data_IF_465306668949
#
_entry.id   IF_465306668949
#
_cell.length_a   1.000
_cell.length_b   1.000
_cell.length_c   1.000
_cell.angle_alpha   90.00
_cell.angle_beta   90.00
_cell.angle_gamma   90.00
#
_symmetry.space_group_name_H-M   'P 1'
#
loop_
_entity.id
_entity.type
_entity.pdbx_description
1 polymer ?
#
# COMPACT_ATOMS: atom_id res chain seq x y z
N UNK A 1 34.81 6.33 21.36
CA UNK A 1 34.10 5.42 20.02
C UNK A 1 34.98 4.53 19.51
N UNK A 2 34.44 2.94 19.38
CA UNK A 2 34.82 1.75 19.87
C UNK A 2 35.08 1.59 18.09
N UNK A 3 36.02 1.61 17.42
CA UNK A 3 36.33 1.46 16.09
C UNK A 3 36.08 -0.18 15.32
N UNK A 4 35.95 -1.19 16.26
CA UNK A 4 35.39 -2.66 15.68
C UNK A 4 33.93 -2.12 15.49
N UNK A 5 33.10 -1.54 16.09
CA UNK A 5 31.85 -0.99 16.24
C UNK A 5 31.44 -0.57 15.17
N UNK A 6 32.30 0.03 14.60
CA UNK A 6 32.28 1.31 13.41
C UNK A 6 32.59 0.43 12.05
N UNK A 7 33.90 -0.05 11.65
CA UNK A 7 33.41 -1.24 10.95
C UNK A 7 32.44 -2.10 10.83
N UNK A 8 31.80 -2.65 12.22
CA UNK A 8 30.61 -3.62 11.81
C UNK A 8 29.43 -2.51 11.31
N UNK A 9 29.24 -1.60 11.84
CA UNK A 9 27.52 -0.31 10.77
C UNK A 9 28.65 -0.29 9.54
N UNK A 10 29.64 -0.20 9.16
CA UNK A 10 30.31 0.20 7.79
C UNK A 10 29.61 -0.98 7.07
N UNK A 11 30.32 -2.02 7.35
CA UNK A 11 30.08 -3.51 6.65
C UNK A 11 28.94 -3.69 6.25
N UNK A 12 27.49 -3.72 7.65
CA UNK A 12 26.70 -3.53 7.13
C UNK A 12 25.92 -2.85 5.95
N UNK A 13 25.87 -1.82 6.24
CA UNK A 13 25.73 -0.74 5.05
C UNK A 13 26.12 -0.93 3.66
N UNK A 14 27.46 -1.07 3.68
CA UNK A 14 27.86 -1.53 2.52
C UNK A 14 26.79 -2.86 1.67
N UNK A 15 27.18 -4.29 2.38
CA UNK A 15 26.33 -5.23 1.95
C UNK A 15 24.64 -4.26 2.03
N UNK A 16 23.89 -3.69 2.44
CA UNK A 16 22.79 -3.24 1.84
C UNK A 16 22.50 -2.15 1.35
N UNK A 17 23.82 -1.57 0.49
CA UNK A 17 23.85 -0.67 -0.75
C UNK A 17 23.98 -1.75 -1.96
N UNK A 18 24.73 -2.89 -1.78
CA UNK A 18 25.29 -3.97 -2.61
C UNK A 18 23.79 -4.69 -3.21
N UNK A 19 23.41 -5.30 -2.42
CA UNK A 19 22.19 -5.64 -2.43
C UNK A 19 20.55 -5.00 -2.89
N UNK A 20 20.52 -3.42 -2.72
CA UNK A 20 19.67 -2.96 -3.40
C UNK A 20 20.18 -2.92 -4.66
N UNK A 21 21.54 -2.38 -4.80
CA UNK A 21 21.95 -2.62 -6.38
C UNK A 21 21.75 -3.86 -7.35
N UNK A 22 22.22 -4.79 -6.86
CA UNK A 22 21.81 -5.97 -7.67
C UNK A 22 20.67 -5.79 -7.78
N UNK A 23 19.64 -5.97 -6.87
CA UNK A 23 18.13 -6.02 -6.61
C UNK A 23 17.58 -4.67 -8.41
N UNK A 24 18.27 -3.65 -7.89
CA UNK A 24 17.96 -2.70 -9.35
C UNK A 24 18.52 -3.47 -11.02
N UNK A 25 19.81 -4.03 -10.81
CA UNK A 25 19.52 -4.77 -12.05
C UNK A 25 18.95 -5.44 -12.37
N UNK A 26 18.37 -6.75 -11.62
CA UNK A 26 17.42 -7.46 -12.03
C UNK A 26 15.94 -6.61 -12.36
N UNK A 27 15.49 -5.87 -11.88
CA UNK A 27 14.91 -5.27 -12.73
C UNK A 27 14.71 -4.34 -13.94
N UNK A 28 15.82 -4.00 -13.80
CA UNK A 28 16.24 -3.06 -15.02
C UNK A 28 16.67 -4.24 -16.16
N UNK A 29 16.96 -5.64 -15.99
CA UNK A 29 16.53 -6.75 -16.83
C UNK A 29 15.46 -7.11 -17.48
N UNK A 30 14.74 -7.15 -16.56
CA UNK A 30 13.34 -7.55 -16.50
C UNK A 30 12.72 -6.54 -17.17
N UNK A 31 12.58 -4.93 -17.06
CA UNK A 31 12.57 -4.05 -17.53
C UNK A 31 12.68 -4.37 -19.11
N UNK A 32 13.71 -4.28 -19.40
CA UNK A 32 14.49 -4.57 -21.37
C UNK A 32 13.59 -5.48 -21.96
N UNK A 33 13.17 -6.82 -21.35
CA UNK A 33 12.97 -7.99 -21.54
C UNK A 33 11.05 -7.73 -21.90
N UNK A 34 10.47 -6.89 -21.05
CA UNK A 34 9.13 -6.42 -21.31
C UNK A 34 9.27 -5.53 -22.26
N UNK A 35 9.88 -4.58 -22.36
CA UNK A 35 9.99 -3.32 -23.14
C UNK A 35 10.15 -4.09 -24.75
N UNK A 36 11.56 -5.21 -24.94
CA UNK A 36 11.35 -5.83 -26.44
C UNK A 36 9.75 -6.26 -26.31
N UNK A 37 9.06 -7.02 -25.67
CA UNK A 37 7.90 -7.72 -26.08
C UNK A 37 6.45 -6.43 -26.60
N UNK A 38 6.72 -5.27 -25.77
CA UNK A 38 5.74 -4.19 -26.12
C UNK A 38 6.45 -3.65 -27.20
N UNK A 39 7.01 -3.63 -27.45
CA UNK A 39 8.04 -2.87 -29.02
C UNK A 39 7.35 -4.17 -30.06
N UNK A 40 7.98 -5.58 -29.84
CA UNK A 40 7.62 -6.46 -31.01
C UNK A 40 6.07 -6.81 -30.94
N UNK A 41 5.32 -6.46 -30.94
CA UNK A 41 3.69 -6.43 -30.45
C UNK A 41 3.36 -5.31 -31.04
N UNK A 42 3.89 -3.84 -30.74
CA UNK A 42 2.82 -3.10 -31.48
C UNK A 42 3.73 -2.64 -32.95
N UNK A 43 5.15 -3.08 -33.46
CA UNK A 43 5.97 -3.32 -34.67
C UNK A 43 4.60 -3.49 -35.83
N UNK A 44 3.76 -5.17 -35.17
CA UNK A 44 3.24 -5.53 -36.29
C UNK A 44 2.25 -4.82 -36.95
N UNK A 45 1.63 -3.51 -36.29
CA UNK A 45 1.02 -2.63 -36.81
C UNK A 45 1.47 -1.18 -37.02
N UNK A 46 2.65 -0.69 -36.63
CA UNK A 46 3.32 0.89 -36.96
C UNK A 46 4.89 0.43 -37.52
N UNK A 47 4.50 0.52 -39.03
CA UNK A 47 6.19 0.43 -39.37
C UNK A 47 7.19 2.11 -39.22
N UNK A 48 6.34 3.41 -38.92
CA UNK A 48 7.04 4.13 -38.42
C UNK A 48 7.56 3.61 -37.49
N UNK A 49 8.96 4.00 -37.23
CA UNK A 49 9.66 3.99 -35.69
C UNK A 49 9.71 5.16 -34.63
N UNK A 50 9.90 6.25 -35.52
CA UNK A 50 9.64 7.72 -34.34
C UNK A 50 8.12 7.84 -34.08
N UNK A 51 6.90 7.17 -34.62
CA UNK A 51 5.60 6.85 -33.83
C UNK A 51 5.23 5.49 -33.19
N UNK A 52 6.15 4.45 -33.63
CA UNK A 52 5.87 3.35 -32.71
C UNK A 52 6.61 3.69 -31.21
N UNK A 53 7.34 4.31 -30.88
CA UNK A 53 8.14 4.76 -29.32
C UNK A 53 7.35 5.40 -29.13
N UNK A 54 6.67 6.60 -29.91
CA UNK A 54 5.48 7.37 -29.18
C UNK A 54 4.40 6.85 -28.13
N UNK A 55 4.27 5.63 -29.16
CA UNK A 55 3.13 4.65 -28.90
C UNK A 55 3.02 3.92 -27.20
N UNK A 56 4.11 3.65 -27.53
CA UNK A 56 5.16 2.67 -26.54
C UNK A 56 4.95 3.66 -25.30
N UNK A 57 5.35 4.96 -25.26
CA UNK A 57 5.32 5.86 -24.22
C UNK A 57 4.02 6.01 -23.66
N UNK A 58 2.89 5.97 -24.42
CA UNK A 58 1.61 6.55 -24.28
C UNK A 58 1.40 5.09 -23.32
N UNK A 59 1.44 4.32 -23.79
CA UNK A 59 0.85 2.88 -23.01
C UNK A 59 1.48 2.69 -22.02
N UNK A 60 2.67 3.02 -21.77
CA UNK A 60 4.05 2.67 -20.60
C UNK A 60 3.04 3.56 -19.33
N UNK A 61 3.07 5.01 -19.90
CA UNK A 61 2.39 6.24 -18.67
C UNK A 61 1.24 6.09 -18.76
N UNK A 62 0.40 5.40 -19.48
CA UNK A 62 -1.46 4.57 -18.72
C UNK A 62 -1.22 3.36 -17.85
N UNK A 63 -0.05 2.78 -18.29
CA UNK A 63 0.22 1.20 -17.12
C UNK A 63 0.41 2.37 -15.90
N UNK A 64 1.43 3.23 -15.99
CA UNK A 64 2.11 3.68 -14.41
C UNK A 64 0.90 4.18 -13.94
N UNK A 65 0.17 5.09 -14.66
CA UNK A 65 -0.89 5.99 -13.88
C UNK A 65 -2.21 5.16 -13.44
N UNK A 66 -2.45 3.93 -13.96
CA UNK A 66 -3.27 2.63 -13.72
C UNK A 66 -2.76 2.45 -12.32
N UNK A 67 -1.16 1.80 -11.72
CA UNK A 67 -0.41 1.24 -11.00
C UNK A 67 -0.57 2.17 -9.89
N UNK A 68 -0.54 3.38 -9.93
CA UNK A 68 -0.39 4.73 -9.11
C UNK A 68 -1.75 4.84 -8.88
N UNK A 69 -2.76 4.74 -9.45
CA UNK A 69 -3.92 5.33 -8.73
C UNK A 69 -4.07 5.04 -7.63
N UNK A 70 -3.86 5.33 -6.34
CA UNK A 70 -4.44 5.27 -5.24
C UNK A 70 -6.30 5.40 -5.19
N UNK A 71 -6.43 5.67 -6.47
CA UNK A 71 -7.66 6.32 -5.73
C UNK A 71 -8.99 5.03 -5.04
N UNK A 72 -8.72 4.07 -6.34
CA UNK A 72 -9.94 3.12 -5.35
C UNK A 72 -9.33 2.82 -3.89
N UNK A 73 -8.25 2.57 -3.96
CA UNK A 73 -7.80 2.34 -2.11
C UNK A 73 -7.94 3.32 -1.13
N UNK A 74 -8.18 4.94 -1.55
CA UNK A 74 -8.13 5.95 -0.74
C UNK A 74 -9.85 6.47 -0.85
N UNK A 75 -10.66 5.44 -1.86
CA UNK A 75 -12.18 5.79 -1.36
C UNK A 75 -12.30 4.50 -0.65
N UNK A 76 -12.25 3.06 -0.35
CA UNK A 76 -12.39 2.08 0.03
C UNK A 76 -12.09 2.31 1.53
N UNK A 77 -10.88 3.24 1.93
CA UNK A 77 -10.72 3.56 3.11
C UNK A 77 -11.77 4.59 3.38
N UNK A 78 -11.86 5.65 2.88
CA UNK A 78 -12.96 6.33 2.69
C UNK A 78 -14.64 6.08 3.54
N UNK A 79 -14.83 5.21 2.31
CA UNK A 79 -16.44 4.40 2.61
C UNK A 79 -16.23 4.21 4.22
N UNK A 80 -15.17 3.25 4.43
CA UNK A 80 -14.82 2.24 5.77
C UNK A 80 -15.05 3.44 6.67
N UNK A 81 -14.45 4.47 6.58
CA UNK A 81 -14.26 5.69 7.76
C UNK A 81 -15.89 6.42 8.05
N UNK A 82 -16.52 6.71 7.13
CA UNK A 82 -17.29 6.94 7.39
C UNK A 82 -18.65 5.98 8.18
N UNK A 83 -19.10 5.28 7.39
CA UNK A 83 -19.44 4.35 8.07
C UNK A 83 -18.99 3.90 9.55
N UNK A 84 -17.54 3.68 9.90
CA UNK A 84 -17.62 3.66 11.25
C UNK A 84 -17.44 5.10 12.46
N UNK A 85 -17.32 5.65 11.54
CA UNK A 85 -17.78 7.52 12.33
C UNK A 85 -19.28 7.18 12.64
N UNK A 86 -20.02 6.90 11.30
CA UNK A 86 -21.52 6.71 11.97
C UNK A 86 -22.10 6.18 12.78
N UNK A 87 -21.23 4.73 12.93
CA UNK A 87 -21.81 3.37 13.79
C UNK A 87 -21.65 4.07 15.07
N UNK A 88 -20.01 4.53 15.45
CA UNK A 88 -20.04 5.30 16.39
C UNK A 88 -20.84 6.48 17.03
N UNK A 89 -21.02 7.03 16.37
CA UNK A 89 -21.92 7.98 16.65
C UNK A 89 -23.01 8.15 17.11
N UNK A 90 -23.55 7.48 15.97
CA UNK A 90 -25.61 7.09 16.28
C UNK A 90 -25.90 5.92 17.31
N UNK A 91 -25.01 4.32 17.21
CA UNK A 91 -25.12 3.72 18.02
C UNK A 91 -24.22 3.42 18.75
N UNK A 92 -23.19 3.44 18.78
CA UNK A 92 -21.80 2.97 19.80
C UNK A 92 -22.20 3.67 20.95
N UNK A 93 -21.72 4.96 21.21
CA UNK A 93 -22.05 5.56 22.09
C UNK A 93 -23.33 6.20 22.95
N UNK A 94 -24.24 5.84 22.55
CA UNK A 94 -25.45 5.98 23.17
C UNK A 94 -26.00 4.42 23.93
N UNK A 95 -25.32 3.59 23.44
CA UNK A 95 -24.92 2.27 24.15
C UNK A 95 -24.13 2.03 25.07
N UNK A 96 -23.51 3.13 25.19
CA UNK A 96 -22.39 3.00 26.04
C UNK A 96 -23.14 3.67 27.41
N UNK A 97 -23.56 5.14 26.73
CA UNK A 97 -24.41 5.74 28.20
C UNK A 97 -25.58 4.87 28.57
N UNK A 98 -26.10 4.41 27.60
CA UNK A 98 -27.49 3.83 28.64
C UNK A 98 -26.82 2.62 29.62
N UNK A 99 -25.92 2.16 29.07
CA UNK A 99 -25.03 0.66 30.22
C UNK A 99 -24.35 1.44 30.99
N UNK A 100 -23.70 2.79 31.27
CA UNK A 100 -23.58 3.07 32.37
C UNK A 100 -24.32 3.73 32.92
N UNK A 101 -25.63 4.08 32.70
CA UNK A 101 -26.96 4.48 33.60
C UNK A 101 -27.59 3.22 34.21
N UNK A 102 -27.74 2.27 33.44
CA UNK A 102 -28.17 0.99 33.91
C UNK A 102 -27.58 0.40 34.92
N UNK A 103 -25.94 0.46 34.80
CA UNK A 103 -24.94 -0.31 36.00
C UNK A 103 -25.10 0.67 36.78
N UNK A 104 -24.98 1.70 37.60
CA UNK A 104 -25.35 3.08 38.48
C UNK A 104 -26.55 2.42 38.99
N UNK A 105 -28.09 1.93 38.48
CA UNK A 105 -29.28 1.71 39.53
C UNK A 105 -28.82 0.63 40.17
N UNK A 106 -27.96 -0.36 40.30
CA UNK A 106 -27.72 -1.60 40.82
C UNK A 106 -27.22 -0.74 42.29
N UNK A 107 -27.86 -1.59 43.15
CA UNK A 107 -27.73 -0.77 44.76
C UNK A 107 -26.70 -2.06 45.23
N UNK A 108 -26.22 -2.66 44.87
CA UNK A 108 -25.33 -3.62 45.77
C UNK A 108 -23.20 -3.08 44.70
N UNK A 109 -22.86 -2.47 45.86
CA UNK A 109 -21.52 -2.48 45.07
C UNK A 109 -20.49 -3.18 44.41
N UNK A 110 -20.51 -4.17 44.96
CA UNK A 110 -19.88 -5.61 44.59
C UNK A 110 -20.70 -5.81 42.86
N UNK A 111 -22.04 -5.77 42.70
CA UNK A 111 -22.62 -6.07 41.45
C UNK A 111 -22.19 -5.21 40.26
N UNK A 112 -22.24 -3.78 41.03
CA UNK A 112 -21.23 -2.78 40.19
C UNK A 112 -20.21 -2.78 39.65
N UNK A 113 -19.30 -3.79 40.67
CA UNK A 113 -17.85 -3.70 40.07
C UNK A 113 -17.95 -5.08 38.91
N UNK A 114 -18.68 -5.91 39.07
CA UNK A 114 -18.13 -6.97 38.65
C UNK A 114 -19.40 -6.55 36.62
N UNK A 115 -20.62 -6.01 37.04
CA UNK A 115 -20.89 -6.07 35.35
C UNK A 115 -20.11 -4.60 34.54
N UNK A 116 -19.50 -4.21 35.37
CA UNK A 116 -18.47 -2.64 34.74
C UNK A 116 -17.30 -3.50 34.32
N UNK A 117 -16.90 -4.26 34.85
CA UNK A 117 -15.31 -5.53 34.76
C UNK A 117 -16.07 -6.48 33.32
N UNK A 118 -17.15 -6.56 33.26
CA UNK A 118 -18.00 -7.56 32.07
C UNK A 118 -17.83 -6.97 31.10
N UNK A 119 -18.51 -5.78 31.35
CA UNK A 119 -18.31 -5.11 30.00
C UNK A 119 -17.46 -4.18 29.78
N UNK A 120 -16.38 -3.78 30.40
CA UNK A 120 -15.20 -3.64 30.01
C UNK A 120 -14.56 -4.88 29.14
N UNK A 121 -14.52 -6.20 29.63
CA UNK A 121 -14.48 -6.96 28.86
C UNK A 121 -14.71 -7.24 27.19
N UNK A 122 -16.00 -7.20 27.46
CA UNK A 122 -16.79 -6.88 26.12
C UNK A 122 -16.76 -5.88 25.06
N UNK A 123 -16.40 -4.82 25.53
CA UNK A 123 -16.20 -3.52 24.59
C UNK A 123 -14.78 -3.81 24.06
N UNK A 124 -13.64 -4.12 25.11
CA UNK A 124 -12.39 -4.86 24.94
C UNK A 124 -12.40 -5.92 23.35
N UNK A 125 -13.17 -6.85 23.43
CA UNK A 125 -13.52 -7.88 22.71
C UNK A 125 -13.99 -7.39 21.64
N UNK A 126 -15.11 -6.21 21.47
CA UNK A 126 -15.91 -5.40 20.31
C UNK A 126 -14.93 -5.04 19.45
N UNK A 127 -13.80 -3.83 20.42
CA UNK A 127 -12.57 -3.11 19.81
C UNK A 127 -11.45 -4.35 19.04
N UNK A 128 -11.06 -4.78 19.90
CA UNK A 128 -10.33 -6.01 19.03
C UNK A 128 -10.79 -6.65 18.01
N UNK A 129 -11.88 -7.23 18.13
CA UNK A 129 -12.67 -7.74 16.68
C UNK A 129 -12.98 -6.75 15.35
N UNK A 130 -13.16 -5.78 15.74
CA UNK A 130 -13.34 -4.55 15.04
C UNK A 130 -11.29 -4.40 14.57
N UNK A 131 -10.77 -4.07 15.54
CA UNK A 131 -9.31 -3.79 14.47
C UNK A 131 -8.63 -4.80 13.85
N UNK A 132 -9.14 -6.05 13.96
CA UNK A 132 -9.28 -7.53 13.47
C UNK A 132 -9.86 -7.28 11.87
N UNK A 133 -11.07 -6.95 12.01
CA UNK A 133 -11.69 -6.74 10.85
C UNK A 133 -10.87 -5.46 9.71
N UNK A 134 -10.68 -4.55 10.37
CA UNK A 134 -10.44 -3.68 9.90
C UNK A 134 -8.65 -4.11 9.10
N UNK A 135 -8.23 -4.50 10.39
CA UNK A 135 -6.62 -4.91 9.57
C UNK A 135 -6.93 -5.86 8.35
N UNK A 136 -8.21 -6.94 8.36
CA UNK A 136 -8.48 -7.30 7.51
C UNK A 136 -8.43 -7.33 5.89
N UNK A 137 -9.45 -6.11 6.46
CA UNK A 137 -10.18 -5.57 4.60
C UNK A 137 -9.15 -4.60 4.08
N UNK A 138 -8.31 -3.98 5.08
CA UNK A 138 -7.50 -2.91 4.68
C UNK A 138 -6.22 -3.29 4.24
N UNK A 139 -5.30 -5.04 5.06
CA UNK A 139 -4.43 -5.49 4.77
C UNK A 139 -4.21 -5.83 2.97
N UNK A 140 -5.18 -6.02 2.43
CA UNK A 140 -4.74 -6.45 1.00
C UNK A 140 -4.59 -5.05 0.00
N UNK A 141 -5.13 -3.83 0.46
CA UNK A 141 -4.83 -2.34 0.35
C UNK A 141 -3.45 -2.26 0.50
N UNK A 142 -2.33 -2.82 1.53
CA UNK A 142 -1.11 -2.18 1.77
C UNK A 142 -0.28 -3.43 1.49
N UNK A 143 -0.35 -4.92 1.16
CA UNK A 143 -0.18 -5.83 1.14
C UNK A 143 0.97 -5.65 -0.11
N UNK A 144 0.12 -4.87 -1.05
CA UNK A 144 1.14 -5.95 -2.69
C UNK A 144 1.88 -3.70 -2.69
N UNK A 145 2.43 -3.25 -1.50
CA UNK A 145 2.87 -1.69 -2.21
C UNK A 145 4.55 -2.32 -2.45
N UNK A 146 4.96 -2.99 -2.33
CA UNK A 146 6.32 -3.47 -2.61
C UNK A 146 6.65 -3.99 -4.71
N UNK A 147 5.57 -4.84 -4.46
CA UNK A 147 5.85 -5.30 -6.42
C UNK A 147 5.04 -4.18 -6.95
N UNK A 148 3.78 -3.34 -6.45
CA UNK A 148 3.57 -2.51 -7.17
C UNK A 148 4.42 -1.45 -7.57
N UNK A 149 5.51 -1.18 -6.59
CA UNK A 149 6.37 -0.08 -6.58
C UNK A 149 7.71 -0.50 -7.33
N UNK A 150 7.93 -2.25 -7.35
CA UNK A 150 8.80 -2.15 -8.31
C UNK A 150 8.32 -2.49 -9.73
N UNK A 151 7.29 -2.25 -10.19
CA UNK A 151 6.73 -2.22 -11.29
C UNK A 151 6.50 -0.67 -11.91
N UNK A 152 6.11 0.08 -11.27
CA UNK A 152 6.35 1.32 -11.24
C UNK A 152 7.62 1.49 -11.79
N UNK A 153 8.66 1.28 -10.92
CA UNK A 153 10.28 1.67 -11.17
C UNK A 153 10.68 0.76 -12.66
N UNK A 154 9.86 -0.24 -12.61
CA UNK A 154 10.20 -0.75 -14.11
C UNK A 154 9.69 0.24 -15.20
N UNK A 155 8.42 0.61 -15.22
CA UNK A 155 7.63 1.20 -16.56
C UNK A 155 8.46 2.25 -16.65
N UNK A 156 9.12 3.36 -14.98
CA UNK A 156 9.62 4.63 -15.25
C UNK A 156 10.99 4.77 -15.61
N UNK A 157 11.42 3.33 -16.08
CA UNK A 157 12.96 2.65 -16.63
C UNK A 157 12.91 2.55 -17.94
N UNK A 158 11.60 1.65 -18.57
CA UNK A 158 11.35 1.89 -19.79
C UNK A 158 10.90 3.17 -20.37
N UNK A 159 10.00 4.19 -20.33
CA UNK A 159 9.74 5.67 -20.38
C UNK A 159 11.26 6.11 -20.73
N UNK A 160 12.26 6.25 -19.81
CA UNK A 160 13.15 6.83 -19.92
C UNK A 160 14.21 6.45 -21.33
N UNK A 161 14.18 4.73 -21.49
CA UNK A 161 14.68 4.14 -22.47
C UNK A 161 14.10 4.66 -24.22
N UNK A 162 12.70 4.79 -23.68
CA UNK A 162 12.07 5.05 -25.36
C UNK A 162 12.38 6.39 -25.25
N UNK A 163 11.83 7.07 -24.41
CA UNK A 163 12.09 8.64 -24.88
C UNK A 163 13.33 9.42 -24.78
N UNK A 164 14.55 8.19 -24.44
CA UNK A 164 16.22 8.81 -24.73
C UNK A 164 16.10 8.09 -26.41
N UNK A 165 15.59 7.13 -26.79
CA UNK A 165 15.67 7.08 -28.57
C UNK A 165 14.75 7.40 -29.59
N UNK A 166 13.48 7.88 -28.83
CA UNK A 166 12.88 9.00 -29.72
C UNK A 166 13.97 10.20 -29.80
N UNK A 167 14.96 10.92 -28.87
CA UNK A 167 15.41 12.19 -28.69
C UNK A 167 16.74 11.91 -29.52
N UNK A 168 16.98 10.81 -29.84
CA UNK A 168 18.50 10.36 -30.64
C UNK A 168 17.51 10.38 -32.29
N UNK A 169 16.50 10.26 -32.79
CA UNK A 169 15.59 10.14 -34.25
C UNK A 169 15.12 11.81 -34.45
N UNK A 170 15.42 12.64 -33.42
CA UNK A 170 14.96 14.20 -33.70
C UNK A 170 16.39 14.95 -33.72
#
# INVERSE_FOLDING_TARGET
MNIKKINKIRKREFNKITKKHERKLLLRAKANEELDIIINSLSKEIKCEKKLLKEVVFHLEALQKELNYFGYRGIGIGIVVVVLTNFFTTQGIPIMYEALEEIDKFSFTLEKIIYLVIYMLFFLFLVGTFGFVLWKTLSPFFGDDKDIREQIYIYEYMIKIVESKIKQLE
#
